data_IF_207198559234
#
_entry.id   IF_207198559234
#
_cell.length_a   1.000
_cell.length_b   1.000
_cell.length_c   1.000
_cell.angle_alpha   90.00
_cell.angle_beta   90.00
_cell.angle_gamma   90.00
#
_symmetry.space_group_name_H-M   'P 1'
#
loop_
_entity.id
_entity.type
_entity.pdbx_description
1 polymer ?
#
# COMPACT_ATOMS: atom_id res chain seq x y z
N UNK A 1 -4.25 46.87 23.03
CA UNK A 1 -5.22 45.72 23.68
C UNK A 1 -5.55 44.92 22.73
N UNK A 2 -4.29 44.22 22.38
CA UNK A 2 -4.45 42.84 21.60
C UNK A 2 -4.81 41.32 22.14
N UNK A 3 -5.91 40.21 22.19
CA UNK A 3 -6.10 39.11 23.19
C UNK A 3 -5.35 38.40 22.05
N UNK A 4 -4.36 37.42 22.86
CA UNK A 4 -4.26 36.13 21.75
C UNK A 4 -4.70 34.90 22.70
N UNK A 5 -5.51 34.14 22.34
CA UNK A 5 -6.10 32.93 22.66
C UNK A 5 -5.49 31.99 22.50
N UNK A 6 -4.47 31.27 23.92
CA UNK A 6 -4.12 29.44 23.64
C UNK A 6 -4.83 29.04 23.32
N UNK A 7 -5.02 27.63 22.32
CA UNK A 7 -5.00 26.30 22.08
C UNK A 7 -3.96 25.52 21.58
N UNK A 8 -3.63 24.78 22.39
CA UNK A 8 -3.77 23.56 22.60
C UNK A 8 -3.45 22.59 21.62
N UNK A 9 -2.53 21.16 21.75
CA UNK A 9 -2.04 19.98 20.97
C UNK A 9 -3.22 19.68 20.23
N UNK A 10 -3.04 18.65 19.06
CA UNK A 10 -3.16 17.59 18.22
C UNK A 10 -2.87 17.25 17.33
N UNK A 11 -1.78 16.88 16.86
CA UNK A 11 -1.50 17.28 15.18
C UNK A 11 -0.43 16.09 14.68
N UNK A 12 -0.05 14.77 15.86
CA UNK A 12 1.31 13.97 15.51
C UNK A 12 0.45 12.40 16.13
N UNK A 13 -0.27 12.05 14.74
CA UNK A 13 -0.41 10.25 14.59
C UNK A 13 -1.06 10.46 13.37
N UNK A 14 0.09 8.98 12.77
CA UNK A 14 -1.07 8.26 11.39
C UNK A 14 0.03 8.22 9.92
N UNK A 15 1.12 8.43 10.31
CA UNK A 15 1.68 7.97 8.62
C UNK A 15 2.97 6.72 9.54
N UNK A 16 2.73 5.58 9.08
CA UNK A 16 3.51 4.26 8.68
C UNK A 16 2.99 3.00 9.21
N UNK A 17 2.66 2.21 8.35
CA UNK A 17 2.09 0.95 8.29
C UNK A 17 2.20 0.71 6.54
N UNK A 18 3.71 0.30 6.31
CA UNK A 18 3.93 -0.86 5.33
C UNK A 18 5.03 -0.64 4.84
N UNK A 19 5.61 -1.77 5.29
CA UNK A 19 7.06 -2.55 4.92
C UNK A 19 7.81 -3.27 5.70
N UNK A 20 7.65 -4.41 6.24
CA UNK A 20 8.30 -5.52 6.95
C UNK A 20 7.58 -6.70 6.07
N UNK A 21 8.27 -6.90 4.88
CA UNK A 21 8.50 -8.30 4.17
C UNK A 21 9.85 -8.75 3.89
N UNK A 22 10.45 -9.53 4.75
CA UNK A 22 12.01 -10.50 4.00
C UNK A 22 13.17 -9.96 5.25
N UNK A 23 13.84 -10.85 5.39
CA UNK A 23 15.22 -11.41 6.14
C UNK A 23 15.64 -11.07 6.72
N UNK A 24 16.00 -11.79 8.07
CA UNK A 24 17.10 -11.62 8.74
C UNK A 24 17.08 -12.27 10.19
N UNK A 25 16.98 -13.72 9.91
CA UNK A 25 17.61 -15.12 11.02
C UNK A 25 18.69 -14.16 11.97
N UNK A 26 18.35 -14.08 13.04
CA UNK A 26 19.96 -14.31 14.34
C UNK A 26 19.14 -15.33 16.06
N UNK A 27 19.50 -16.25 15.79
CA UNK A 27 19.72 -16.63 16.71
C UNK A 27 19.99 -15.81 18.24
N UNK A 28 19.45 -16.09 19.19
CA UNK A 28 19.63 -16.21 20.74
C UNK A 28 20.36 -17.11 20.86
N UNK A 29 21.95 -16.04 21.26
CA UNK A 29 22.28 -16.77 22.50
C UNK A 29 23.17 -15.66 23.63
N UNK A 30 22.70 -16.27 24.60
CA UNK A 30 23.04 -15.79 25.64
C UNK A 30 22.42 -15.77 27.12
N UNK A 31 22.48 -16.52 27.76
CA UNK A 31 22.52 -16.48 29.49
C UNK A 31 21.36 -16.86 30.57
N UNK A 32 21.26 -18.04 30.30
CA UNK A 32 21.29 -18.81 32.14
C UNK A 32 19.80 -18.95 32.81
N UNK A 33 19.04 -19.52 32.92
CA UNK A 33 18.34 -19.77 33.92
C UNK A 33 19.01 -19.39 35.76
N UNK A 34 18.07 -18.72 36.75
CA UNK A 34 18.12 -18.26 37.82
C UNK A 34 16.70 -17.82 38.23
N UNK A 35 16.00 -18.66 38.81
CA UNK A 35 14.72 -17.98 39.85
C UNK A 35 13.39 -17.83 38.72
N UNK A 36 13.09 -18.21 38.15
CA UNK A 36 11.28 -18.44 38.10
C UNK A 36 10.51 -19.78 37.20
N UNK A 37 11.53 -21.05 38.46
CA UNK A 37 10.72 -22.32 38.14
C UNK A 37 9.64 -22.50 39.31
N UNK A 38 8.95 -21.50 39.35
CA UNK A 38 7.57 -21.50 39.73
C UNK A 38 6.74 -20.98 39.21
N UNK A 39 6.98 -20.69 38.18
CA UNK A 39 5.23 -20.14 37.07
C UNK A 39 4.47 -21.28 37.36
N UNK A 40 4.20 -21.34 38.28
CA UNK A 40 3.14 -22.75 39.01
C UNK A 40 2.16 -23.06 37.39
N UNK A 41 1.79 -24.63 37.30
CA UNK A 41 0.65 -25.37 36.80
C UNK A 41 -0.70 -24.49 36.42
N UNK A 42 -0.49 -23.51 37.29
CA UNK A 42 -2.06 -22.72 36.64
C UNK A 42 -2.20 -21.57 35.57
N UNK A 43 -0.36 -21.19 35.33
CA UNK A 43 -1.15 -20.23 34.19
C UNK A 43 -1.81 -20.79 33.21
N UNK A 44 -1.98 -21.93 32.59
CA UNK A 44 -3.13 -22.34 31.29
C UNK A 44 -4.30 -21.74 31.54
N UNK A 45 -4.96 -21.98 33.23
CA UNK A 45 -6.18 -21.22 33.29
C UNK A 45 -6.04 -19.64 33.52
N UNK A 46 -5.26 -18.93 34.12
CA UNK A 46 -5.04 -17.90 33.88
C UNK A 46 -4.70 -17.06 32.32
N UNK A 47 -4.52 -18.10 31.55
CA UNK A 47 -4.23 -17.51 29.81
C UNK A 47 -5.16 -18.04 29.54
N UNK A 48 -6.15 -18.99 29.82
CA UNK A 48 -7.25 -19.04 29.51
C UNK A 48 -8.62 -18.33 30.01
N UNK A 49 -8.20 -17.08 31.05
CA UNK A 49 -8.98 -16.42 32.02
C UNK A 49 -8.95 -14.97 30.71
N UNK A 50 -7.45 -14.73 30.80
CA UNK A 50 -7.02 -13.26 29.96
C UNK A 50 -7.02 -13.79 28.67
N UNK A 51 -7.12 -14.89 27.68
CA UNK A 51 -7.73 -14.72 26.49
C UNK A 51 -9.37 -14.34 26.26
N UNK A 52 -9.94 -14.90 27.44
CA UNK A 52 -11.37 -14.80 27.57
C UNK A 52 -11.77 -13.60 27.45
N UNK A 53 -10.92 -12.74 28.57
CA UNK A 53 -11.11 -11.32 28.78
C UNK A 53 -10.87 -10.51 27.88
N UNK A 54 -9.97 -10.83 26.84
CA UNK A 54 -9.75 -10.01 25.45
C UNK A 54 -10.43 -10.22 24.33
N UNK A 55 -11.20 -11.34 24.77
CA UNK A 55 -12.27 -11.98 23.76
C UNK A 55 -13.53 -11.27 23.83
N UNK A 56 -14.01 -11.01 24.92
CA UNK A 56 -14.93 -10.64 25.59
C UNK A 56 -14.79 -9.12 25.38
N UNK A 57 -13.57 -8.32 25.48
CA UNK A 57 -13.18 -6.68 25.13
C UNK A 57 -13.29 -6.93 23.87
N UNK A 58 -13.02 -7.37 22.92
CA UNK A 58 -13.02 -7.51 21.28
C UNK A 58 -14.61 -7.58 21.02
N UNK A 59 -15.73 -8.61 21.81
CA UNK A 59 -16.80 -8.29 21.63
C UNK A 59 -17.34 -7.18 22.04
N UNK A 60 -17.31 -6.89 23.31
CA UNK A 60 -17.56 -5.48 23.33
C UNK A 60 -17.92 -4.58 22.57
N UNK A 61 -16.60 -4.37 22.07
CA UNK A 61 -15.89 -3.45 21.13
C UNK A 61 -16.75 -3.21 20.06
N UNK A 62 -17.08 -4.29 19.24
CA UNK A 62 -17.61 -5.00 17.99
C UNK A 62 -19.01 -4.34 18.26
N UNK A 63 -19.58 -5.10 19.51
CA UNK A 63 -21.14 -4.33 19.62
C UNK A 63 -21.28 -2.79 19.67
N UNK A 64 -20.41 -2.07 20.93
CA UNK A 64 -20.64 -0.54 20.75
C UNK A 64 -19.98 -0.08 18.94
N UNK A 65 -19.69 -0.74 18.23
CA UNK A 65 -19.34 -0.05 16.87
C UNK A 65 -20.50 -0.35 16.15
N UNK A 66 -21.76 -1.43 16.11
CA UNK A 66 -22.03 -1.87 15.62
C UNK A 66 -23.31 -1.56 15.99
N UNK A 67 -23.90 -0.40 17.34
CA UNK A 67 -25.02 0.06 17.96
C UNK A 67 -24.83 1.67 17.45
N UNK A 68 -23.50 2.17 17.28
CA UNK A 68 -23.00 3.47 16.36
C UNK A 68 -23.22 3.31 15.24
N UNK A 69 -23.31 2.19 14.68
CA UNK A 69 -23.38 1.85 13.05
C UNK A 69 -25.42 1.84 13.02
N UNK A 70 -25.64 1.25 13.55
CA UNK A 70 -26.89 1.35 13.67
C UNK A 70 -27.71 2.61 13.88
N UNK A 71 -27.43 3.70 14.84
CA UNK A 71 -27.98 4.96 14.63
C UNK A 71 -27.40 6.01 13.75
N UNK A 72 -26.25 5.54 13.17
CA UNK A 72 -26.03 6.47 12.55
C UNK A 72 -26.84 6.13 10.49
N UNK A 73 -27.13 4.88 10.50
CA UNK A 73 -27.39 4.45 9.46
C UNK A 73 -29.73 5.07 9.97
N UNK A 74 -29.79 5.27 10.92
CA UNK A 74 -31.46 5.48 10.95
C UNK A 74 -31.17 6.97 10.76
N UNK A 75 -29.96 7.72 11.01
CA UNK A 75 -30.24 9.34 10.94
C UNK A 75 -29.80 9.38 9.48
N UNK A 76 -31.16 10.13 8.08
CA UNK A 76 -30.60 10.49 7.45
C UNK A 76 -29.73 11.95 7.05
N UNK A 77 -29.59 12.36 8.16
CA UNK A 77 -28.35 13.37 8.01
C UNK A 77 -26.98 13.40 7.69
N UNK A 78 -26.80 11.84 8.98
CA UNK A 78 -25.36 11.04 8.79
C UNK A 78 -25.34 10.20 7.26
N UNK A 79 -26.35 10.14 7.06
CA UNK A 79 -26.39 9.01 5.69
C UNK A 79 -25.72 9.76 4.37
N UNK A 80 -26.48 11.40 4.62
CA UNK A 80 -26.33 11.79 3.20
C UNK A 80 -24.87 12.65 3.47
N UNK A 81 -24.46 12.80 4.88
CA UNK A 81 -23.30 13.48 4.64
C UNK A 81 -22.24 12.46 4.30
N UNK A 82 -22.23 11.26 4.86
CA UNK A 82 -21.53 10.03 4.19
C UNK A 82 -21.55 9.95 2.62
N UNK A 83 -22.60 9.95 2.19
CA UNK A 83 -22.85 10.17 0.44
C UNK A 83 -22.15 11.70 0.07
N UNK A 84 -22.23 12.39 0.46
CA UNK A 84 -21.73 13.70 0.12
C UNK A 84 -20.05 13.46 0.25
N UNK A 85 -19.41 13.14 0.73
CA UNK A 85 -18.25 12.86 1.48
C UNK A 85 -17.61 11.74 0.66
N UNK A 86 -18.69 10.45 0.50
CA UNK A 86 -17.68 9.59 -0.84
C UNK A 86 -17.70 10.53 -2.35
N UNK A 87 -19.02 10.70 -2.38
CA UNK A 87 -19.09 11.78 -4.03
C UNK A 87 -18.12 12.30 -4.20
N UNK A 88 -17.50 13.50 -3.05
CA UNK A 88 -16.27 14.39 -3.04
C UNK A 88 -15.19 13.37 -3.22
N UNK A 89 -14.75 12.26 -2.80
CA UNK A 89 -13.50 11.29 -2.70
C UNK A 89 -13.43 10.31 -4.36
N UNK A 90 -14.76 10.19 -4.95
CA UNK A 90 -14.96 9.87 -5.91
C UNK A 90 -14.41 10.46 -7.11
N UNK A 91 -14.59 11.88 -6.91
CA UNK A 91 -14.99 13.45 -7.65
C UNK A 91 -13.41 13.57 -7.81
N UNK A 92 -12.43 13.21 -7.05
CA UNK A 92 -10.82 13.40 -6.80
C UNK A 92 -10.31 11.92 -6.98
N UNK A 93 -10.78 11.34 -6.95
CA UNK A 93 -10.26 10.04 -7.38
C UNK A 93 -10.21 9.86 -9.24
N UNK A 94 -11.31 10.77 -9.64
CA UNK A 94 -11.29 10.47 -11.05
C UNK A 94 -11.54 12.11 -11.84
N UNK A 95 -11.28 12.28 -11.17
CA UNK A 95 -11.57 13.91 -11.86
C UNK A 95 -9.85 14.73 -11.45
N UNK A 96 -9.14 13.95 -9.91
CA UNK A 96 -8.26 14.96 -9.93
C UNK A 96 -6.72 14.29 -10.42
N UNK A 97 -5.71 14.75 -10.83
CA UNK A 97 -4.41 14.19 -11.16
C UNK A 97 -3.17 13.94 -10.39
N UNK A 98 -2.74 14.80 -9.39
CA UNK A 98 -2.13 15.20 -8.73
C UNK A 98 -2.40 14.42 -7.63
N UNK A 99 -3.68 14.48 -6.85
CA UNK A 99 -3.74 14.36 -5.72
C UNK A 99 -4.84 12.86 -5.28
N UNK A 100 -5.25 12.23 -6.71
CA UNK A 100 -5.31 10.64 -7.14
C UNK A 100 -4.55 9.91 -7.05
N UNK A 101 -4.98 8.78 -5.96
CA UNK A 101 -4.17 7.80 -5.96
C UNK A 101 -4.28 6.94 -7.11
N UNK A 102 -5.57 7.16 -7.64
CA UNK A 102 -5.44 6.29 -8.88
C UNK A 102 -4.90 6.54 -10.01
N UNK A 103 -4.94 7.80 -10.52
CA UNK A 103 -4.05 8.24 -11.81
C UNK A 103 -2.68 8.10 -11.60
N UNK A 104 -2.37 8.47 -10.43
CA UNK A 104 -0.87 7.82 -9.98
C UNK A 104 -0.64 6.35 -10.49
N UNK A 105 -1.15 5.69 -9.75
CA UNK A 105 -0.77 4.49 -10.00
C UNK A 105 -0.67 3.70 -11.78
N UNK A 106 -1.74 4.30 -12.17
CA UNK A 106 -1.70 4.19 -13.97
C UNK A 106 -0.69 4.97 -14.23
N UNK A 107 -0.42 6.21 -13.95
CA UNK A 107 0.74 6.52 -14.31
C UNK A 107 2.40 6.13 -14.13
N UNK A 108 2.08 4.99 -13.01
CA UNK A 108 3.62 4.77 -12.66
C UNK A 108 3.54 3.60 -13.17
N UNK A 109 2.59 2.55 -13.68
CA UNK A 109 2.39 1.08 -14.64
C UNK A 109 2.92 1.52 -15.89
N UNK A 110 2.25 2.79 -16.47
CA UNK A 110 2.88 3.24 -18.17
C UNK A 110 4.40 4.15 -18.05
N UNK A 111 4.43 4.34 -17.08
CA UNK A 111 6.14 4.83 -17.00
C UNK A 111 7.21 3.45 -16.58
N UNK A 112 7.02 2.55 -15.85
CA UNK A 112 7.17 1.60 -15.70
C UNK A 112 7.52 1.08 -16.49
N UNK A 113 6.65 0.10 -17.55
CA UNK A 113 6.73 -0.21 -18.64
C UNK A 113 7.36 0.55 -19.98
N UNK A 114 7.15 1.54 -19.77
CA UNK A 114 8.05 2.82 -20.72
C UNK A 114 9.78 2.68 -20.10
N UNK A 115 9.86 2.58 -19.17
CA UNK A 115 11.12 2.98 -18.55
C UNK A 115 11.87 1.60 -19.01
N UNK A 116 11.59 0.49 -18.67
CA UNK A 116 11.94 -0.68 -18.32
C UNK A 116 12.40 -1.35 -20.34
N UNK A 117 10.92 -0.80 -21.39
CA UNK A 117 11.43 -0.78 -22.32
C UNK A 117 12.98 0.42 -23.05
N UNK A 118 12.91 1.76 -22.34
CA UNK A 118 13.64 2.26 -22.60
C UNK A 118 15.15 1.85 -21.81
N UNK A 119 15.39 0.76 -21.07
CA UNK A 119 16.43 0.00 -19.99
C UNK A 119 16.77 -0.91 -21.15
N UNK A 120 16.04 -2.25 -21.86
CA UNK A 120 16.18 -3.17 -22.77
C UNK A 120 16.29 -2.92 -23.92
N UNK A 121 15.46 -2.07 -24.74
CA UNK A 121 15.62 -2.14 -26.59
C UNK A 121 16.59 -1.76 -27.08
N UNK A 122 17.60 -1.90 -26.35
CA UNK A 122 19.05 -1.04 -26.66
C UNK A 122 20.04 -2.80 -27.50
N UNK A 123 19.36 -3.83 -26.50
CA UNK A 123 20.03 -5.11 -26.50
C UNK A 123 19.24 -6.16 -26.87
N UNK A 124 17.61 -5.53 -27.19
CA UNK A 124 16.59 -6.65 -28.09
C UNK A 124 17.09 -6.97 -29.15
N UNK A 125 17.18 -8.36 -29.61
CA UNK A 125 17.59 -8.59 -31.11
C UNK A 125 16.10 -8.43 -31.80
N UNK A 126 16.32 -8.23 -32.95
CA UNK A 126 15.10 -8.01 -33.79
C UNK A 126 15.57 -7.91 -35.48
N UNK A 127 14.52 -8.53 -36.54
CA UNK A 127 15.13 -8.24 -37.41
C UNK A 127 13.53 -9.60 -38.38
N UNK A 128 14.36 -10.04 -39.84
CA UNK A 128 13.47 -11.01 -40.30
C UNK A 128 13.32 -10.08 -41.48
N UNK A 129 12.02 -10.61 -42.22
CA UNK A 129 10.53 -10.16 -43.30
C UNK A 129 9.72 -9.88 -42.84
N UNK A 130 8.46 -9.46 -43.35
CA UNK A 130 7.28 -9.58 -43.07
C UNK A 130 6.58 -11.06 -42.69
N UNK A 131 5.78 -11.24 -42.24
CA UNK A 131 5.41 -12.76 -41.76
C UNK A 131 6.86 -13.07 -41.20
N UNK A 132 7.51 -12.60 -40.25
CA UNK A 132 8.26 -13.48 -39.44
C UNK A 132 9.55 -14.28 -39.63
N UNK A 133 9.66 -13.84 -41.30
CA UNK A 133 10.60 -14.67 -41.92
C UNK A 133 12.00 -14.40 -41.57
N UNK A 134 12.65 -15.49 -41.96
CA UNK A 134 14.21 -15.61 -42.17
C UNK A 134 14.55 -14.32 -43.13
N UNK A 135 15.60 -13.04 -42.43
CA UNK A 135 16.23 -12.30 -43.71
C UNK A 135 17.65 -12.94 -43.99
N UNK A 136 17.95 -12.75 -45.28
CA UNK A 136 19.77 -13.25 -45.62
C UNK A 136 20.26 -11.52 -45.29
N UNK A 137 19.08 -10.63 -45.63
CA UNK A 137 20.03 -8.89 -46.05
C UNK A 137 18.46 -8.34 -45.72
N UNK A 138 17.83 -7.80 -44.62
CA UNK A 138 17.20 -6.84 -44.11
C UNK A 138 17.58 -6.05 -43.24
N UNK A 139 17.16 -5.04 -43.70
CA UNK A 139 17.42 -4.10 -42.34
C UNK A 139 16.34 -2.44 -42.11
N UNK A 140 15.67 -2.79 -41.17
CA UNK A 140 14.53 -2.00 -40.57
C UNK A 140 14.96 -0.97 -39.49
N UNK A 141 14.83 0.33 -39.58
CA UNK A 141 14.87 1.12 -38.90
C UNK A 141 13.53 1.91 -38.27
N UNK A 142 13.44 1.38 -37.21
CA UNK A 142 12.89 2.09 -36.23
C UNK A 142 13.42 3.60 -34.89
N UNK A 143 12.47 4.40 -35.99
CA UNK A 143 13.06 5.71 -35.40
C UNK A 143 12.51 6.45 -33.46
N UNK A 144 12.94 7.25 -32.96
CA UNK A 144 12.36 7.47 -32.01
C UNK A 144 12.66 6.33 -30.59
N UNK A 145 13.63 5.30 -31.08
CA UNK A 145 13.45 4.16 -30.17
C UNK A 145 14.86 4.69 -29.54
N UNK A 146 15.48 3.68 -28.42
CA UNK A 146 16.78 3.93 -27.49
C UNK A 146 17.49 2.85 -27.63
N UNK A 147 18.04 2.97 -29.04
CA UNK A 147 19.03 2.34 -29.48
C UNK A 147 20.10 2.74 -28.93
N UNK A 148 21.41 1.63 -29.32
CA UNK A 148 22.54 2.08 -28.79
C UNK A 148 23.69 2.83 -29.35
N UNK A 149 23.64 4.07 -28.25
CA UNK A 149 24.09 5.04 -28.85
C UNK A 149 23.23 6.21 -30.01
N UNK A 150 22.22 5.85 -30.04
CA UNK A 150 21.28 6.04 -30.90
C UNK A 150 19.86 6.19 -30.26
N UNK A 151 19.37 7.53 -31.12
CA UNK A 151 17.74 7.39 -30.77
C UNK A 151 16.88 6.65 -31.94
N UNK A 152 17.23 5.22 -32.67
CA UNK A 152 17.02 4.74 -33.43
C UNK A 152 17.43 3.24 -33.08
N UNK A 153 16.13 2.27 -32.98
CA UNK A 153 16.80 1.09 -33.26
C UNK A 153 16.76 0.11 -34.74
N UNK A 154 17.72 -0.61 -34.59
CA UNK A 154 17.98 -1.18 -35.65
C UNK A 154 18.07 -2.56 -35.85
N UNK A 155 16.81 -3.18 -36.45
CA UNK A 155 16.55 -4.51 -36.55
C UNK A 155 16.77 -5.18 -38.65
#
# INVERSE_FOLDING_TARGET
MKKHILSLALGSLLVSTLSAEDDGFYMSAGYQIGEAAQMVTNTKGIQELSDNYENLSKLLTRYSTLNTLIQLSADPSAINTARENLGASAKNLIGDKANSPAYQAVLLAINAAVGFWNVVGYVTQCGGNANGQKSISSNTIFNNEPGYRSTSITC
#
